data_IF_629842460937
#
_entry.id   IF_629842460937
#
_cell.length_a   1.000
_cell.length_b   1.000
_cell.length_c   1.000
_cell.angle_alpha   90.00
_cell.angle_beta   90.00
_cell.angle_gamma   90.00
#
_symmetry.space_group_name_H-M   'P 1'
#
loop_
_entity.id
_entity.type
_entity.pdbx_description
1 polymer ?
#
# COMPACT_ATOMS: atom_id res chain seq x y z
N UNK A 1 34.53 15.84 6.90
CA UNK A 1 32.85 16.05 6.77
C UNK A 1 32.75 15.67 5.58
N UNK A 2 33.29 15.00 4.96
CA UNK A 2 33.97 14.53 3.32
C UNK A 2 34.42 13.10 2.92
N UNK A 3 33.31 12.20 3.51
CA UNK A 3 33.67 10.90 3.37
C UNK A 3 32.74 9.87 3.12
N UNK A 4 31.42 10.36 3.10
CA UNK A 4 30.28 9.58 3.33
C UNK A 4 29.48 9.73 1.92
N UNK A 5 29.83 10.83 1.23
CA UNK A 5 29.18 10.67 -0.30
C UNK A 5 30.36 9.71 -1.45
N UNK A 6 30.94 9.30 -0.78
CA UNK A 6 31.29 8.07 -1.50
C UNK A 6 31.22 7.00 -1.42
N UNK A 7 30.75 6.34 0.15
CA UNK A 7 29.87 5.24 0.23
C UNK A 7 28.51 4.94 -0.04
N UNK A 8 27.66 6.60 -0.30
CA UNK A 8 26.53 6.86 -0.81
C UNK A 8 25.68 6.04 -1.99
N UNK A 9 27.40 6.17 -2.91
CA UNK A 9 26.73 5.67 -4.36
C UNK A 9 27.19 3.89 -4.76
N UNK A 10 28.06 3.53 -4.22
CA UNK A 10 27.93 2.96 -4.38
C UNK A 10 27.52 0.96 -4.64
N UNK A 11 26.61 0.88 -3.13
CA UNK A 11 26.01 -0.29 -3.58
C UNK A 11 24.27 0.20 -3.09
N UNK A 12 23.47 0.26 -3.92
CA UNK A 12 21.82 0.26 -3.98
C UNK A 12 21.52 -1.43 -3.56
N UNK A 13 21.68 -1.27 -2.26
CA UNK A 13 21.04 -2.53 -1.49
C UNK A 13 19.64 -3.08 -1.19
N UNK A 14 19.50 -3.69 -2.59
CA UNK A 14 17.84 -4.16 -2.29
C UNK A 14 17.87 -5.30 -1.41
N UNK A 15 17.17 -5.09 -0.43
CA UNK A 15 17.02 -5.97 0.47
C UNK A 15 15.69 -6.25 0.63
N UNK A 16 14.94 -7.09 1.86
CA UNK A 16 13.59 -7.74 1.80
C UNK A 16 12.86 -6.89 2.26
N UNK A 17 12.98 -5.72 2.93
CA UNK A 17 12.22 -4.25 3.24
C UNK A 17 11.93 -3.82 1.96
N UNK A 18 12.85 -3.48 0.56
CA UNK A 18 12.52 -2.38 -0.17
C UNK A 18 11.76 -3.49 -1.02
N UNK A 19 11.94 -4.77 -1.17
CA UNK A 19 11.10 -6.06 -2.48
C UNK A 19 9.77 -5.71 -1.95
N UNK A 20 9.53 -5.99 -0.62
CA UNK A 20 8.36 -5.97 -0.17
C UNK A 20 7.51 -4.51 0.04
N UNK A 21 8.23 -3.32 -0.27
CA UNK A 21 7.46 -1.81 -0.30
C UNK A 21 6.85 -1.89 -1.98
N UNK A 22 7.76 -2.58 -2.29
CA UNK A 22 7.38 -2.28 -4.48
C UNK A 22 6.96 -3.22 -5.04
N UNK A 23 6.95 -4.61 -4.13
CA UNK A 23 6.31 -5.79 -4.55
C UNK A 23 4.55 -5.89 -4.35
N UNK A 24 4.46 -5.09 -3.07
CA UNK A 24 3.42 -4.72 -2.04
C UNK A 24 2.05 -3.20 -2.88
N UNK A 25 2.94 -2.65 -3.34
CA UNK A 25 2.63 -1.07 -3.87
C UNK A 25 2.00 -1.40 -5.75
N UNK A 26 3.30 -1.49 -5.85
CA UNK A 26 3.50 -1.69 -7.59
C UNK A 26 1.80 -2.40 -7.96
N UNK A 27 1.56 -3.12 -7.82
CA UNK A 27 0.16 -3.85 -8.24
C UNK A 27 -1.12 -3.08 -8.20
N UNK A 28 -1.07 -2.17 -6.80
CA UNK A 28 -2.30 -1.38 -6.69
C UNK A 28 -2.30 -0.52 -7.25
N UNK A 29 -0.88 0.51 -7.75
CA UNK A 29 -0.78 1.62 -8.64
C UNK A 29 -0.76 1.36 -10.01
N UNK A 30 -0.66 -0.06 -10.76
CA UNK A 30 -0.75 -0.07 -12.03
C UNK A 30 -3.09 -0.46 -11.97
N UNK A 31 -3.08 -1.12 -11.20
CA UNK A 31 -4.79 -1.69 -11.46
C UNK A 31 -5.48 -0.67 -11.08
N UNK A 32 -5.17 0.30 -10.09
CA UNK A 32 -6.09 1.88 -10.23
C UNK A 32 -6.31 2.71 -11.23
N UNK A 33 -5.22 2.48 -12.19
CA UNK A 33 -4.81 3.20 -13.54
C UNK A 33 -5.29 2.76 -14.50
N UNK A 34 -5.04 1.50 -14.71
CA UNK A 34 -5.33 0.46 -15.90
C UNK A 34 -6.89 -0.07 -15.73
N UNK A 35 -7.30 -0.84 -14.82
CA UNK A 35 -8.59 -1.57 -14.63
C UNK A 35 -9.73 -0.24 -14.80
N UNK A 36 -9.70 0.87 -14.52
CA UNK A 36 -11.10 1.53 -14.36
C UNK A 36 -10.87 2.22 -16.42
N UNK A 37 -9.80 2.61 -16.81
CA UNK A 37 -10.30 2.57 -18.34
C UNK A 37 -10.02 1.34 -18.71
N UNK A 38 -9.86 0.19 -18.82
CA UNK A 38 -10.18 -1.06 -19.02
C UNK A 38 -11.74 -1.28 -19.34
N UNK A 39 -12.33 -1.13 -17.92
CA UNK A 39 -13.02 -1.39 -17.58
C UNK A 39 -14.32 -0.50 -18.44
N UNK A 40 -14.21 0.45 -18.57
CA UNK A 40 -14.76 1.44 -18.99
C UNK A 40 -15.16 1.29 -20.63
N UNK A 41 -13.65 1.18 -21.60
CA UNK A 41 -13.20 0.62 -22.49
C UNK A 41 -14.12 -0.55 -23.37
N UNK A 42 -14.38 -1.55 -22.16
CA UNK A 42 -15.05 -3.09 -22.51
C UNK A 42 -16.45 -2.87 -22.60
N UNK A 43 -17.16 -1.35 -21.94
CA UNK A 43 -18.20 -1.80 -21.90
C UNK A 43 -18.78 -2.30 -20.63
N UNK A 44 -18.20 -2.57 -19.58
CA UNK A 44 -18.67 -3.59 -18.21
C UNK A 44 -18.99 -2.70 -17.33
N UNK A 45 -18.68 -0.91 -17.64
CA UNK A 45 -19.23 -0.10 -16.61
C UNK A 45 -19.63 0.91 -17.09
N UNK A 46 -20.90 1.83 -16.41
CA UNK A 46 -21.15 2.61 -17.06
C UNK A 46 -21.45 3.92 -17.00
N UNK A 47 -21.70 4.57 -17.40
CA UNK A 47 -22.57 6.60 -16.57
C UNK A 47 -23.48 5.91 -16.08
N UNK A 48 -24.42 6.22 -15.18
CA UNK A 48 -23.46 7.21 -13.96
C UNK A 48 -22.85 6.40 -12.30
N UNK A 49 -22.57 4.77 -12.84
CA UNK A 49 -22.48 4.22 -11.82
C UNK A 49 -20.54 3.65 -12.22
N UNK A 50 -20.04 4.80 -11.94
CA UNK A 50 -18.25 4.34 -12.48
C UNK A 50 -17.45 4.46 -11.39
N UNK A 51 -18.13 4.39 -10.13
CA UNK A 51 -17.05 4.94 -9.18
C UNK A 51 -16.25 3.20 -9.09
N UNK A 52 -14.96 3.20 -8.38
CA UNK A 52 -13.99 2.25 -7.69
C UNK A 52 -14.96 0.86 -7.45
N UNK A 53 -16.39 1.36 -6.37
CA UNK A 53 -16.90 -0.10 -5.72
C UNK A 53 -17.84 -0.37 -7.15
N UNK A 54 -18.33 0.25 -8.38
CA UNK A 54 -18.71 -0.57 -8.85
C UNK A 54 -18.34 -1.10 -10.16
N UNK A 55 -16.79 -0.82 -10.06
CA UNK A 55 -15.76 -2.29 -10.61
C UNK A 55 -15.85 -3.15 -10.10
N UNK A 56 -16.24 -3.72 -8.51
CA UNK A 56 -15.97 -4.92 -8.01
C UNK A 56 -17.36 -5.59 -7.94
N UNK A 57 -18.45 -4.47 -8.23
CA UNK A 57 -19.32 -5.67 -7.89
C UNK A 57 -19.96 -5.61 -9.70
N UNK A 58 -19.07 -4.96 -10.78
CA UNK A 58 -18.98 -5.48 -12.22
C UNK A 58 -19.13 -6.82 -12.32
N UNK A 59 -20.85 -8.19 -12.57
CA UNK A 59 -20.34 -9.44 -12.63
C UNK A 59 -20.33 -10.01 -13.75
N UNK A 60 -21.20 -8.70 -14.77
CA UNK A 60 -20.54 -8.52 -16.24
C UNK A 60 -19.14 -8.36 -16.49
N UNK A 61 -18.44 -9.50 -16.80
CA UNK A 61 -17.01 -9.42 -17.48
C UNK A 61 -16.10 -10.49 -17.28
N UNK A 62 -15.59 -10.90 -18.47
CA UNK A 62 -14.62 -11.77 -18.49
C UNK A 62 -13.14 -11.79 -17.46
N UNK A 63 -13.11 -10.58 -17.02
CA UNK A 63 -11.91 -10.42 -16.09
C UNK A 63 -12.26 -10.62 -14.76
N UNK A 64 -11.70 -10.84 -13.62
CA UNK A 64 -12.38 -11.17 -12.14
C UNK A 64 -11.63 -10.03 -11.36
N UNK A 65 -11.99 -8.98 -11.54
CA UNK A 65 -11.87 -7.01 -11.68
C UNK A 65 -11.82 -7.07 -10.00
N UNK A 66 -12.20 -8.03 -9.41
CA UNK A 66 -12.82 -7.75 -8.08
C UNK A 66 -11.47 -8.87 -7.55
N UNK A 67 -11.27 -9.55 -7.97
CA UNK A 67 -9.95 -10.24 -7.44
C UNK A 67 -8.47 -9.92 -7.84
N UNK A 68 -8.76 -8.99 -9.05
CA UNK A 68 -7.29 -7.98 -9.11
C UNK A 68 -7.18 -7.42 -7.94
N UNK A 69 -8.63 -6.34 -7.65
CA UNK A 69 -8.45 -5.60 -6.99
C UNK A 69 -7.94 -5.93 -5.22
N UNK A 70 -8.78 -7.10 -5.01
CA UNK A 70 -8.95 -7.89 -3.90
C UNK A 70 -7.45 -8.01 -3.71
N UNK A 71 -6.55 -8.47 -4.21
CA UNK A 71 -5.13 -9.04 -3.81
C UNK A 71 -4.32 -7.37 -4.02
N UNK A 72 -4.56 -6.38 -5.23
CA UNK A 72 -3.98 -5.42 -5.10
C UNK A 72 -4.04 -4.37 -3.80
N UNK A 73 -5.51 -4.34 -2.79
CA UNK A 73 -5.56 -3.74 -1.89
C UNK A 73 -5.01 -4.19 -0.79
N UNK A 74 -5.26 -5.78 -0.64
CA UNK A 74 -4.89 -6.52 0.26
C UNK A 74 -2.88 -6.26 0.90
N UNK A 75 -2.44 -6.88 -0.82
CA UNK A 75 -0.99 -6.18 -0.46
C UNK A 75 -0.53 -5.26 -0.15
N UNK A 76 -1.12 -4.20 -1.09
CA UNK A 76 -1.40 -2.58 -0.35
C UNK A 76 -1.62 -2.07 1.10
N UNK A 77 -2.00 -2.63 1.40
CA UNK A 77 -3.01 -2.48 3.12
C UNK A 77 -1.96 -3.27 3.82
N UNK A 78 -1.44 -4.38 3.87
CA UNK A 78 -0.85 -5.33 4.74
C UNK A 78 0.71 -4.53 4.94
N UNK A 79 1.28 -4.19 3.13
CA UNK A 79 3.06 -4.10 3.36
C UNK A 79 2.76 -2.24 3.58
N UNK A 80 1.70 -1.86 3.78
CA UNK A 80 1.89 -0.26 4.17
C UNK A 80 2.00 -0.35 5.32
N UNK A 81 1.01 -1.05 6.38
CA UNK A 81 0.77 -1.25 7.60
C UNK A 81 2.30 -2.04 8.34
N UNK A 82 2.94 -2.65 7.20
CA UNK A 82 4.57 -3.02 7.82
C UNK A 82 5.19 -2.29 7.60
N UNK A 83 5.66 -1.66 6.58
CA UNK A 83 6.36 -0.50 5.91
C UNK A 83 6.35 0.47 6.90
N UNK A 84 5.38 1.07 7.33
CA UNK A 84 4.80 2.02 8.31
C UNK A 84 5.60 1.62 9.38
N UNK A 85 5.10 0.66 9.78
CA UNK A 85 5.30 -0.17 11.58
C UNK A 85 7.37 -0.10 11.22
N UNK A 86 7.78 -0.54 10.29
CA UNK A 86 9.52 -0.60 9.78
C UNK A 86 10.12 0.91 10.32
N UNK A 87 8.91 1.87 9.36
CA UNK A 87 9.59 3.04 9.44
C UNK A 87 9.36 3.85 11.32
N UNK A 88 8.04 3.80 11.83
CA UNK A 88 7.72 4.09 12.97
C UNK A 88 9.13 3.84 13.78
N UNK A 89 9.34 2.40 14.21
CA UNK A 89 10.42 2.02 14.57
C UNK A 89 11.58 2.45 14.62
N UNK A 90 11.80 3.28 13.59
CA UNK A 90 13.38 4.13 13.25
C UNK A 90 13.28 5.32 13.68
N UNK A 91 11.89 5.85 13.39
CA UNK A 91 11.60 7.29 13.82
C UNK A 91 11.73 7.31 14.87
N UNK A 92 10.90 6.69 16.01
CA UNK A 92 10.75 6.46 17.12
C UNK A 92 12.33 6.28 18.32
N UNK A 93 12.87 5.61 17.70
CA UNK A 93 14.69 5.38 18.05
C UNK A 93 15.35 6.40 18.07
N UNK A 94 14.84 7.56 16.89
CA UNK A 94 15.68 8.73 16.76
C UNK A 94 14.89 9.50 17.61
N UNK A 95 13.70 9.80 17.06
CA UNK A 95 13.08 11.00 18.17
C UNK A 95 11.79 10.26 18.95
N UNK A 96 12.08 10.44 20.27
CA UNK A 96 11.03 10.12 21.15
C UNK A 96 9.67 10.85 21.17
N UNK A 97 9.61 11.96 20.67
CA UNK A 97 8.41 12.87 21.06
C UNK A 97 7.58 12.60 19.72
N UNK A 98 7.37 11.84 18.93
CA UNK A 98 7.41 11.12 17.35
C UNK A 98 6.45 9.90 17.75
N UNK A 99 6.67 9.34 19.03
CA UNK A 99 6.07 8.02 19.39
C UNK A 99 4.52 8.20 19.43
N UNK A 100 3.84 9.13 20.23
CA UNK A 100 2.06 9.35 19.82
C UNK A 100 2.05 9.68 18.75
N UNK A 101 2.84 10.53 17.68
CA UNK A 101 2.18 10.64 16.40
C UNK A 101 1.84 9.61 15.88
N UNK A 102 2.97 8.59 15.68
CA UNK A 102 3.16 7.01 15.20
C UNK A 102 2.36 5.98 15.46
N UNK A 103 2.22 6.18 16.86
CA UNK A 103 0.63 5.61 17.48
C UNK A 103 -0.48 5.91 16.72
N UNK A 104 -1.05 6.99 16.85
CA UNK A 104 -1.74 6.83 16.23
C UNK A 104 -1.99 7.09 14.89
N UNK A 105 -1.30 7.30 13.83
CA UNK A 105 -1.23 6.94 12.65
C UNK A 105 -1.19 5.34 12.44
N UNK A 106 -0.40 4.18 13.49
CA UNK A 106 -0.49 3.15 13.34
C UNK A 106 -2.55 2.36 13.78
N UNK A 107 -2.87 3.22 14.78
CA UNK A 107 -4.40 3.05 14.72
C UNK A 107 -5.01 2.93 13.90
N UNK A 108 -4.69 4.53 12.97
CA UNK A 108 -5.55 4.51 11.57
C UNK A 108 -5.06 3.77 10.60
N UNK A 109 -3.84 3.25 10.12
CA UNK A 109 -3.87 2.37 9.53
C UNK A 109 -4.40 0.93 9.71
N UNK A 110 -4.46 0.68 10.57
CA UNK A 110 -5.21 -0.80 11.25
C UNK A 110 -7.09 -0.77 11.50
N UNK A 111 -6.95 -0.04 11.97
CA UNK A 111 -8.82 0.26 11.90
C UNK A 111 -9.56 0.88 11.15
N UNK A 112 -8.71 2.03 10.69
CA UNK A 112 -9.56 2.93 9.44
C UNK A 112 -8.87 2.65 8.50
N UNK A 113 -7.50 2.08 7.83
CA UNK A 113 -7.73 1.80 6.02
C UNK A 113 -7.68 0.46 6.06
N UNK A 114 -6.84 -0.43 7.17
CA UNK A 114 -7.45 -1.68 6.49
C UNK A 114 -8.25 -2.53 7.06
N UNK A 115 -8.80 -2.50 7.70
CA UNK A 115 -10.53 -3.12 8.03
C UNK A 115 -11.48 -2.13 7.55
N UNK A 116 -11.53 -0.99 7.19
CA UNK A 116 -12.41 -0.79 5.78
C UNK A 116 -12.07 -0.73 4.30
N UNK A 117 -10.89 -1.37 3.93
CA UNK A 117 -10.43 -1.81 2.98
C UNK A 117 -11.38 -3.17 2.99
N UNK A 118 -11.53 -4.05 3.90
CA UNK A 118 -11.65 -5.27 3.96
C UNK A 118 -13.61 -5.37 4.41
N UNK A 119 -14.21 -4.42 4.46
CA UNK A 119 -15.00 -4.08 4.78
C UNK A 119 -16.01 -3.61 3.06
N UNK A 120 -15.19 -2.87 2.36
CA UNK A 120 -15.13 -2.27 0.92
C UNK A 120 -15.22 -3.79 -0.02
N UNK A 121 -14.28 -4.84 0.41
CA UNK A 121 -14.41 -6.05 -0.39
C UNK A 121 -15.58 -6.35 0.06
N UNK A 122 -15.65 -7.20 1.15
CA UNK A 122 -16.90 -8.19 1.89
C UNK A 122 -18.22 -7.95 1.66
N UNK A 123 -18.29 -6.31 0.94
CA UNK A 123 -19.72 -5.81 0.93
C UNK A 123 -19.64 -5.54 0.02
N UNK A 124 -20.41 -5.87 -1.33
CA UNK A 124 -20.34 -5.27 -2.93
C UNK A 124 -22.07 -5.41 -3.15
N UNK A 125 -22.65 -4.53 -3.52
CA UNK A 125 -24.03 -4.71 -3.73
C UNK A 125 -24.16 -4.38 -5.25
N UNK A 126 -24.86 -5.46 -5.62
CA UNK A 126 -25.63 -5.58 -7.35
C UNK A 126 -26.39 -4.62 -7.96
N UNK A 127 -26.05 -3.43 -8.61
CA UNK A 127 -27.66 -2.92 -8.91
C UNK A 127 -28.53 -3.66 -10.06
N UNK A 128 -28.69 -4.95 -10.35
CA UNK A 128 -28.96 -5.46 -11.05
C UNK A 128 -30.81 -5.30 -11.11
N UNK A 129 -31.33 -5.06 -10.36
CA UNK A 129 -32.59 -4.65 -9.91
C UNK A 129 -33.42 -3.80 -10.08
N UNK A 130 -32.91 -2.84 -10.78
CA UNK A 130 -33.76 -1.41 -11.13
C UNK A 130 -33.89 -1.36 -12.68
N UNK A 131 -33.49 -1.97 -13.20
CA UNK A 131 -33.42 -2.10 -14.82
C UNK A 131 -34.08 -2.98 -15.53
N UNK A 132 -34.59 -4.22 -14.83
CA UNK A 132 -35.31 -5.48 -15.29
C UNK A 132 -36.44 -5.27 -14.95
N UNK A 133 -37.31 -4.32 -14.73
CA UNK A 133 -38.73 -4.76 -14.83
C UNK A 133 -39.76 -5.33 -16.21
N UNK A 134 -38.91 -6.39 -16.43
CA UNK A 134 -39.38 -6.82 -17.53
C UNK A 134 -39.38 -8.80 -17.32
N UNK A 135 -40.76 -9.27 -16.71
CA UNK A 135 -41.79 -10.41 -17.19
C UNK A 135 -40.87 -11.26 -16.88
N UNK A 136 -41.00 -12.13 -15.82
CA UNK A 136 -41.60 -13.25 -14.96
C UNK A 136 -41.96 -13.52 -13.88
N UNK A 137 -42.93 -12.98 -13.51
CA UNK A 137 -43.41 -13.56 -12.29
C UNK A 137 -43.12 -15.23 -11.97
N UNK A 138 -42.94 -15.67 -10.97
CA UNK A 138 -43.02 -16.91 -9.77
C UNK A 138 -41.79 -17.00 -9.20
N UNK A 139 -41.06 -16.10 -8.12
CA UNK A 139 -40.36 -16.06 -7.68
C UNK A 139 -40.23 -15.35 -5.93
N UNK A 140 -41.74 -14.93 -5.73
CA UNK A 140 -42.23 -14.31 -4.95
C UNK A 140 -42.43 -14.85 -3.33
N UNK A 141 -41.20 -15.55 -3.59
CA UNK A 141 -40.85 -16.30 -1.67
C UNK A 141 -39.23 -15.70 -1.40
N UNK A 142 -39.02 -15.55 -2.24
CA UNK A 142 -37.12 -15.22 -1.64
C UNK A 142 -37.05 -13.68 -1.75
N UNK A 143 -38.16 -12.29 -2.26
CA UNK A 143 -38.30 -11.50 -2.13
C UNK A 143 -38.27 -10.42 -1.04
N UNK A 144 -38.54 -11.03 0.06
CA UNK A 144 -38.65 -10.03 1.23
C UNK A 144 -37.39 -10.08 1.83
N UNK A 145 -36.11 -10.53 1.41
CA UNK A 145 -35.01 -10.35 2.20
C UNK A 145 -34.10 -9.72 2.03
N UNK A 146 -34.02 -9.02 0.48
CA UNK A 146 -33.19 -8.30 -0.50
C UNK A 146 -32.88 -7.18 0.14
N UNK A 147 -34.13 -6.69 -0.13
CA UNK A 147 -33.89 -5.01 -0.07
C UNK A 147 -33.05 -4.74 1.15
N UNK A 148 -33.68 -5.31 2.68
CA UNK A 148 -32.55 -4.79 4.08
C UNK A 148 -31.44 -5.27 3.65
N UNK A 149 -31.23 -6.24 3.12
CA UNK A 149 -29.69 -6.44 2.80
C UNK A 149 -28.67 -5.85 2.21
N UNK A 150 -29.27 -5.67 1.03
CA UNK A 150 -28.81 -4.38 0.23
C UNK A 150 -28.35 -2.89 0.75
N UNK A 151 -29.70 -2.51 1.53
CA UNK A 151 -29.55 -0.81 2.59
C UNK A 151 -28.57 -1.34 3.44
N UNK A 152 -28.30 -2.77 3.95
CA UNK A 152 -27.39 -2.33 5.06
C UNK A 152 -26.19 -2.72 4.31
N UNK A 153 -25.54 -3.39 2.98
CA UNK A 153 -24.23 -3.34 2.57
C UNK A 153 -24.07 -2.61 1.83
N UNK A 154 -24.91 -1.49 1.51
CA UNK A 154 -24.77 0.11 0.63
C UNK A 154 -24.36 0.97 2.09
N UNK A 155 -24.68 1.11 3.30
CA UNK A 155 -24.25 1.84 4.50
C UNK A 155 -23.34 1.31 4.83
N UNK A 156 -22.80 -0.12 4.82
CA UNK A 156 -21.63 -0.66 5.59
C UNK A 156 -20.52 -0.19 4.09
N UNK A 157 -20.78 -0.03 3.29
CA UNK A 157 -19.89 0.35 2.08
C UNK A 157 -19.63 1.39 2.09
N UNK A 158 -20.14 2.81 1.99
CA UNK A 158 -20.35 4.34 2.10
C UNK A 158 -19.56 4.20 3.70
N UNK A 159 -19.81 3.94 4.56
CA UNK A 159 -19.25 4.27 5.83
C UNK A 159 -17.85 3.94 5.69
N UNK A 160 -17.68 2.24 4.93
CA UNK A 160 -16.54 2.16 5.08
C UNK A 160 -15.02 3.25 4.17
N UNK A 161 -15.74 3.57 3.62
CA UNK A 161 -15.41 4.34 2.06
C UNK A 161 -15.09 5.41 2.77
N UNK A 162 -15.79 6.49 3.72
CA UNK A 162 -15.87 7.47 4.10
C UNK A 162 -14.70 7.26 5.44
N UNK A 163 -14.64 6.21 6.08
CA UNK A 163 -13.47 6.12 7.49
C UNK A 163 -12.15 5.83 6.34
N UNK A 164 -12.61 5.32 5.48
CA UNK A 164 -10.97 4.93 4.96
C UNK A 164 -10.70 5.88 4.03
N UNK A 165 -10.95 7.15 3.38
CA UNK A 165 -10.19 8.50 2.88
C UNK A 165 -10.08 9.18 4.01
N UNK A 166 -10.85 9.55 5.21
CA UNK A 166 -11.03 9.89 6.29
C UNK A 166 -9.67 9.88 6.82
N UNK A 167 -9.21 8.34 7.13
CA UNK A 167 -8.62 7.95 8.02
C UNK A 167 -6.76 8.49 6.99
N UNK A 168 -7.07 7.80 5.59
CA UNK A 168 -5.88 8.29 4.69
C UNK A 168 -5.37 9.92 4.90
N UNK A 169 -6.45 10.87 5.11
CA UNK A 169 -6.35 12.00 5.04
C UNK A 169 -5.69 12.16 6.51
N UNK A 170 -6.13 12.09 7.66
CA UNK A 170 -5.75 11.82 9.14
C UNK A 170 -3.94 11.77 9.04
N UNK A 171 -4.00 10.35 8.53
CA UNK A 171 -2.68 9.94 8.31
C UNK A 171 -1.71 10.84 7.37
N UNK A 172 -1.99 11.54 6.67
CA UNK A 172 -1.20 12.54 5.80
C UNK A 172 -1.27 13.56 6.37
N UNK A 173 -1.33 14.32 7.35
CA UNK A 173 -2.31 15.36 8.24
C UNK A 173 -1.13 15.45 9.55
N UNK A 174 -1.44 14.03 10.05
CA UNK A 174 -0.23 13.88 11.33
C UNK A 174 1.32 13.55 10.33
N UNK A 175 1.18 13.20 9.75
CA UNK A 175 2.62 12.92 8.59
C UNK A 175 3.04 14.59 8.14
N UNK A 176 2.60 14.89 7.60
CA UNK A 176 3.11 16.30 7.18
C UNK A 176 3.07 17.81 8.27
N UNK A 177 2.33 17.28 9.55
CA UNK A 177 2.44 18.96 10.04
C UNK A 177 3.15 18.35 11.77
N UNK A 178 3.04 17.04 12.19
CA UNK A 178 3.99 16.36 13.11
C UNK A 178 5.36 15.81 12.67
N UNK A 179 4.92 14.76 12.09
CA UNK A 179 6.45 13.76 11.83
C UNK A 179 7.58 14.28 11.12
N UNK A 180 6.84 15.05 9.94
CA UNK A 180 8.10 15.92 9.00
C UNK A 180 8.88 17.06 9.80
N UNK A 181 7.88 18.13 10.73
CA UNK A 181 8.78 19.03 11.16
C UNK A 181 10.08 18.34 12.43
N UNK A 182 9.38 17.14 13.01
CA UNK A 182 9.72 16.51 14.19
C UNK A 182 11.27 16.24 14.00
N UNK A 183 11.02 15.11 12.33
CA UNK A 183 12.34 15.06 11.41
C UNK A 183 13.10 15.91 10.93
N UNK A 184 12.64 17.14 10.89
CA UNK A 184 13.32 18.32 10.61
C UNK A 184 14.23 18.99 11.65
N UNK A 185 13.79 19.12 12.78
CA UNK A 185 14.27 19.67 14.18
C UNK A 185 15.21 18.70 15.08
N UNK A 186 15.13 17.07 14.01
CA UNK A 186 16.14 16.59 14.32
C UNK A 186 17.94 16.74 14.36
N UNK A 187 18.16 17.29 13.72
CA UNK A 187 19.22 18.20 13.41
C UNK A 187 19.96 17.01 12.54
N UNK A 188 19.45 16.50 12.05
CA UNK A 188 20.19 15.71 10.97
C UNK A 188 20.36 14.08 11.87
N UNK A 189 19.92 13.98 12.93
CA UNK A 189 19.77 12.64 13.53
C UNK A 189 19.20 11.36 12.60
N UNK A 190 18.47 12.04 11.82
CA UNK A 190 17.90 11.29 11.06
C UNK A 190 18.24 11.30 10.09
N UNK A 191 18.94 10.13 9.67
CA UNK A 191 20.16 9.79 8.43
C UNK A 191 18.99 10.13 7.18
N UNK A 192 17.96 10.21 6.89
CA UNK A 192 16.58 10.20 5.80
C UNK A 192 17.34 10.67 4.64
N UNK A 193 17.20 10.59 3.42
CA UNK A 193 17.56 11.02 2.46
C UNK A 193 16.67 11.78 1.97
N UNK A 194 17.33 13.29 1.77
CA UNK A 194 16.35 14.60 1.30
C UNK A 194 15.47 14.31 -0.27
N UNK A 195 15.67 13.94 -0.75
CA UNK A 195 14.64 13.23 -1.70
C UNK A 195 13.25 12.22 -1.62
N UNK A 196 13.81 11.41 -0.39
CA UNK A 196 12.41 11.14 0.16
C UNK A 196 11.53 11.40 0.71
N UNK A 197 12.16 12.66 1.81
CA UNK A 197 11.79 13.55 2.73
C UNK A 197 10.59 14.55 1.30
N UNK A 198 11.23 15.16 0.44
CA UNK A 198 10.66 15.97 -0.52
C UNK A 198 9.28 15.24 -1.47
N UNK A 199 9.65 13.79 -1.76
CA UNK A 199 8.66 12.63 -2.39
C UNK A 199 7.65 12.69 -1.65
N UNK A 200 7.91 12.39 -0.25
CA UNK A 200 6.84 11.74 0.66
C UNK A 200 6.45 13.70 1.15
N UNK A 201 6.67 14.70 1.00
CA UNK A 201 6.05 15.37 1.49
C UNK A 201 4.94 16.25 0.48
N UNK A 202 5.47 16.17 -0.95
CA UNK A 202 4.62 16.01 -1.99
C UNK A 202 3.27 15.36 -2.14
N UNK A 203 3.44 13.67 -2.27
CA UNK A 203 2.56 13.26 -2.28
C UNK A 203 1.51 13.44 -0.75
N UNK A 204 2.34 13.43 0.11
CA UNK A 204 1.38 13.51 1.47
C UNK A 204 0.54 14.78 1.68
N UNK A 205 1.14 15.91 0.61
CA UNK A 205 0.65 17.05 0.69
C UNK A 205 -0.82 17.10 -0.40
N UNK A 206 -0.53 15.84 -1.20
CA UNK A 206 -1.65 15.83 -2.47
C UNK A 206 -2.85 14.86 -1.50
N UNK A 207 -2.30 13.73 -0.84
CA UNK A 207 -3.34 13.37 -0.36
C UNK A 207 -4.40 13.99 0.64
N UNK A 208 -3.54 15.36 1.27
CA UNK A 208 -4.59 15.83 2.05
C UNK A 208 -5.03 16.65 1.64
N UNK A 209 -5.21 17.53 0.77
CA UNK A 209 -5.49 18.86 -0.19
C UNK A 209 -6.73 17.73 -1.02
N UNK A 210 -6.47 16.52 -1.33
CA UNK A 210 -7.39 15.91 -2.13
C UNK A 210 -8.85 15.42 -1.71
N UNK A 211 -9.21 15.57 -0.22
CA UNK A 211 -10.10 15.09 0.92
C UNK A 211 -11.47 16.43 0.71
N UNK A 212 -10.49 17.42 0.70
CA UNK A 212 -11.95 18.68 0.83
C UNK A 212 -12.22 18.72 -0.78
N UNK A 213 -11.61 18.48 -1.83
CA UNK A 213 -12.29 18.25 -3.21
C UNK A 213 -13.34 17.16 -3.29
N UNK A 214 -12.57 15.85 -2.78
CA UNK A 214 -13.83 15.03 -2.98
C UNK A 214 -15.09 15.22 -2.39
N UNK A 215 -14.92 15.94 -0.98
CA UNK A 215 -16.55 15.91 -0.55
C UNK A 215 -16.46 17.32 -1.23
N UNK A 216 -16.09 18.00 -2.09
CA UNK A 216 -17.07 19.11 -3.11
C UNK A 216 -17.61 18.46 -4.16
N UNK A 217 -17.21 17.20 -4.51
CA UNK A 217 -16.99 16.68 -6.02
C UNK A 217 -17.82 15.47 -5.73
N UNK A 218 -18.14 14.86 -4.32
CA UNK A 218 -19.30 14.28 -3.92
C UNK A 218 -20.32 14.74 -3.77
N UNK A 219 -20.35 16.25 -2.89
CA UNK A 219 -21.93 16.88 -2.81
C UNK A 219 -22.12 17.34 -4.11
N UNK A 220 -21.49 17.38 -4.86
CA UNK A 220 -21.64 17.81 -6.30
C UNK A 220 -22.45 16.78 -7.18
N UNK A 221 -21.98 15.47 -7.21
CA UNK A 221 -22.93 14.00 -7.14
C UNK A 221 -23.52 13.88 -7.08
N UNK A 222 -23.88 14.19 -5.35
CA UNK A 222 -25.23 13.88 -4.74
C UNK A 222 -26.30 14.85 -5.46
N UNK A 223 -26.27 16.04 -5.27
CA UNK A 223 -27.27 17.23 -5.07
C UNK A 223 -27.25 17.91 -6.64
N UNK A 224 -26.42 17.61 -7.86
CA UNK A 224 -26.84 18.57 -9.08
C UNK A 224 -26.66 16.93 -10.12
N UNK A 225 -25.81 16.64 -11.04
CA UNK A 225 -26.35 15.68 -11.72
C UNK A 225 -25.32 14.40 -11.79
N UNK A 226 -25.59 13.10 -11.07
CA UNK A 226 -24.97 11.85 -10.82
C UNK A 226 -24.08 11.81 -12.37
N UNK A 227 -24.71 12.03 -13.53
CA UNK A 227 -24.11 11.84 -15.05
C UNK A 227 -22.54 12.71 -14.91
N UNK A 228 -22.71 13.59 -14.95
CA UNK A 228 -21.90 14.64 -14.77
C UNK A 228 -20.68 14.77 -13.81
N UNK A 229 -21.17 14.18 -13.22
CA UNK A 229 -20.03 14.15 -11.59
C UNK A 229 -19.49 12.74 -11.69
N UNK A 230 -19.69 11.84 -12.07
CA UNK A 230 -19.26 10.24 -11.71
C UNK A 230 -17.90 10.37 -12.43
N UNK A 231 -17.47 10.69 -13.75
CA UNK A 231 -16.19 10.73 -14.12
C UNK A 231 -15.24 11.66 -12.70
N UNK A 232 -15.52 12.77 -12.85
CA UNK A 232 -14.24 13.50 -11.43
C UNK A 232 -14.31 12.98 -10.29
N UNK A 233 -15.31 11.78 -9.49
CA UNK A 233 -15.83 11.36 -8.29
C UNK A 233 -15.01 10.25 -8.94
N UNK A 234 -14.93 9.34 -9.61
CA UNK A 234 -13.87 7.98 -9.95
C UNK A 234 -12.48 8.89 -9.92
N UNK A 235 -12.11 9.72 -10.92
CA UNK A 235 -10.94 10.42 -10.97
C UNK A 235 -10.12 10.50 -8.97
N UNK A 236 -10.90 10.92 -8.31
CA UNK A 236 -10.39 11.65 -7.39
C UNK A 236 -10.16 10.45 -6.38
N UNK A 237 -11.06 9.23 -6.45
CA UNK A 237 -10.79 8.03 -5.51
C UNK A 237 -9.48 7.42 -6.00
N UNK A 238 -9.63 7.22 -7.60
CA UNK A 238 -7.96 7.05 -8.11
C UNK A 238 -6.88 7.70 -7.67
N UNK A 239 -7.31 8.97 -7.41
CA UNK A 239 -5.85 10.09 -7.03
C UNK A 239 -5.28 10.11 -6.14
N UNK A 240 -6.88 9.93 -5.20
CA UNK A 240 -6.13 9.77 -3.02
C UNK A 240 -5.70 7.92 -3.32
N UNK A 241 -6.07 7.38 -3.58
CA UNK A 241 -5.35 5.74 -3.16
C UNK A 241 -4.27 5.77 -3.63
N UNK A 242 -3.79 6.62 -5.41
CA UNK A 242 -2.68 6.13 -6.13
C UNK A 242 -1.63 7.52 -5.24
N UNK A 243 -2.35 8.44 -4.76
CA UNK A 243 -0.87 9.21 -3.92
C UNK A 243 -0.70 8.49 -2.51
N UNK A 244 -1.46 8.18 -2.23
CA UNK A 244 -0.95 7.31 -0.98
C UNK A 244 -0.39 5.85 -1.18
N UNK A 245 -0.36 5.15 -2.24
CA UNK A 245 0.39 4.18 -2.64
C UNK A 245 1.89 5.27 -2.98
N UNK A 246 1.43 6.19 -3.80
CA UNK A 246 2.81 6.75 -4.18
C UNK A 246 4.03 7.72 -2.60
N UNK A 247 3.14 7.54 -1.73
CA UNK A 247 3.86 8.35 -0.44
C UNK A 247 4.55 6.95 0.22
N UNK A 248 3.49 5.71 0.29
CA UNK A 248 4.45 4.84 0.97
C UNK A 248 5.96 4.53 -0.34
N UNK A 249 5.63 3.84 -1.39
CA UNK A 249 6.21 3.47 -2.60
C UNK A 249 7.50 4.55 -2.78
N UNK A 250 7.33 6.15 -2.79
CA UNK A 250 8.51 6.66 -3.42
C UNK A 250 9.04 7.59 -2.21
N UNK A 251 8.27 7.53 -1.03
CA UNK A 251 8.63 8.48 0.38
C UNK A 251 9.25 7.23 1.29
N UNK A 252 9.27 6.26 1.05
CA UNK A 252 10.19 5.48 1.82
C UNK A 252 11.09 4.36 0.98
N UNK A 253 11.04 4.69 0.05
CA UNK A 253 11.99 3.64 -0.72
C UNK A 253 13.35 3.81 -0.60
N UNK A 254 13.86 4.74 0.03
CA UNK A 254 15.58 5.09 -0.27
C UNK A 254 15.63 4.62 1.23
N UNK A 255 14.51 5.40 2.32
CA UNK A 255 14.64 4.76 3.73
C UNK A 255 14.45 3.64 3.83
N UNK A 256 14.04 2.57 3.46
CA UNK A 256 14.21 1.18 3.28
C UNK A 256 15.21 0.49 2.76
N UNK A 257 16.11 0.89 1.81
CA UNK A 257 17.05 0.70 1.29
C UNK A 257 18.32 0.71 2.37
N UNK A 258 18.40 2.13 3.32
CA UNK A 258 19.17 2.36 3.58
C UNK A 258 18.58 1.39 5.29
N UNK A 259 17.50 1.13 6.01
CA UNK A 259 17.64 0.16 6.78
C UNK A 259 17.85 -1.15 6.10
N UNK A 260 17.95 -1.42 5.19
CA UNK A 260 17.94 -2.63 4.37
C UNK A 260 19.72 -2.78 4.42
N UNK A 261 20.60 -1.77 4.71
CA UNK A 261 21.74 -1.83 4.28
C UNK A 261 22.42 -2.34 5.58
N UNK A 262 21.45 -1.08 7.12
CA UNK A 262 22.23 -1.19 8.36
C UNK A 262 21.55 -2.24 8.88
N UNK A 263 20.57 -2.98 8.57
CA UNK A 263 19.92 -3.88 9.80
C UNK A 263 19.50 -4.95 8.40
N UNK A 264 20.31 -5.70 8.06
CA UNK A 264 19.59 -6.85 6.79
C UNK A 264 18.60 -7.13 7.95
N UNK A 265 17.22 -8.00 7.26
CA UNK A 265 15.43 -8.61 7.94
C UNK A 265 16.69 -10.29 7.47
N UNK A 266 17.10 -10.52 6.41
CA UNK A 266 17.71 -11.58 6.04
C UNK A 266 19.52 -11.54 5.87
N UNK A 267 20.32 -11.81 6.36
CA UNK A 267 21.20 -12.08 6.39
C UNK A 267 21.86 -13.20 5.35
N UNK A 268 22.89 -13.04 4.87
CA UNK A 268 23.12 -13.70 3.61
C UNK A 268 23.67 -15.31 4.64
N UNK A 269 23.42 -16.07 5.29
CA UNK A 269 23.79 -17.19 6.06
C UNK A 269 22.39 -17.67 6.26
N UNK A 270 21.31 -16.74 6.46
CA UNK A 270 20.08 -17.34 6.68
C UNK A 270 19.42 -17.47 4.88
N UNK A 271 20.19 -16.59 4.10
CA UNK A 271 19.16 -16.94 2.66
C UNK A 271 20.14 -18.43 2.31
N UNK A 272 21.32 -18.56 2.74
CA UNK A 272 22.20 -19.78 2.22
C UNK A 272 21.24 -21.18 3.40
N UNK A 273 20.50 -20.52 4.11
CA UNK A 273 19.87 -21.87 5.27
C UNK A 273 18.70 -21.68 4.34
N UNK A 274 17.85 -21.10 4.13
CA UNK A 274 16.18 -21.05 3.98
C UNK A 274 16.77 -22.09 1.97
N UNK A 275 17.71 -21.34 1.44
CA UNK A 275 18.08 -21.94 0.35
C UNK A 275 18.75 -23.30 0.01
N UNK A 276 18.40 -23.69 1.18
CA UNK A 276 18.68 -25.42 1.45
C UNK A 276 20.04 -25.53 0.84
N UNK A 277 21.16 -24.56 1.20
CA UNK A 277 22.49 -24.18 -0.03
C UNK A 277 23.65 -24.68 1.17
N UNK A 278 23.22 -25.01 2.64
CA UNK A 278 24.22 -25.98 3.32
C UNK A 278 24.73 -26.88 3.26
N UNK A 279 24.26 -27.78 2.22
CA UNK A 279 24.90 -28.89 1.75
C UNK A 279 26.14 -29.36 1.05
N UNK A 280 26.51 -28.01 0.10
CA UNK A 280 27.17 -28.13 -0.67
C UNK A 280 28.94 -28.15 0.20
N UNK A 281 28.81 -27.11 0.84
CA UNK A 281 29.97 -26.31 1.49
C UNK A 281 30.78 -27.72 2.64
N UNK A 282 30.41 -28.50 2.83
CA UNK A 282 30.85 -29.35 3.73
C UNK A 282 32.16 -30.18 3.15
N UNK A 283 31.83 -30.30 1.85
CA UNK A 283 32.71 -31.05 1.04
C UNK A 283 34.42 -30.08 0.43
N UNK A 284 34.50 -28.89 0.59
CA UNK A 284 34.89 -27.72 -0.01
C UNK A 284 35.80 -27.36 1.41
N UNK A 285 34.92 -27.44 2.80
CA UNK A 285 35.88 -27.14 4.20
C UNK A 285 36.62 -28.32 4.13
N UNK A 286 36.25 -29.65 3.80
CA UNK A 286 37.05 -30.93 4.22
C UNK A 286 38.27 -30.84 3.35
N UNK A 287 37.68 -30.35 1.95
CA UNK A 287 39.07 -30.30 0.86
C UNK A 287 40.29 -29.29 1.02
N UNK A 288 39.59 -28.24 2.19
CA UNK A 288 41.03 -27.18 2.50
C UNK A 288 41.58 -27.73 3.68
N UNK A 289 40.46 -28.41 4.57
CA UNK A 289 41.86 -29.06 5.72
C UNK A 289 42.62 -30.26 5.36
N UNK A 290 42.69 -30.96 4.14
CA UNK A 290 43.69 -31.65 3.67
C UNK A 290 44.33 -31.68 3.25
N UNK A 291 44.81 -29.92 2.59
CA UNK A 291 45.42 -29.49 1.64
C UNK A 291 47.10 -29.29 2.84
N UNK A 292 46.42 -28.26 3.92
CA UNK A 292 47.89 -27.92 4.75
C UNK A 292 48.37 -29.31 5.95
N UNK A 293 48.24 -30.31 5.78
CA UNK A 293 48.98 -31.60 6.65
C UNK A 293 50.07 -31.87 6.22
N UNK A 294 50.71 -31.33 4.81
CA UNK A 294 52.11 -32.17 4.19
C UNK A 294 53.33 -31.08 4.15
N UNK A 295 53.55 -30.63 5.51
CA UNK A 295 54.88 -29.71 5.11
C UNK A 295 55.45 -29.91 6.69
N UNK A 296 56.09 -30.82 7.37
CA UNK A 296 56.87 -31.23 8.09
C UNK A 296 58.27 -32.18 7.33
N UNK A 297 59.03 -31.54 7.61
CA UNK A 297 60.68 -31.74 7.91
C UNK A 297 61.48 -31.62 6.31
N UNK A 298 62.15 -30.59 6.24
CA UNK A 298 63.69 -31.49 6.34
C UNK A 298 64.74 -30.44 6.53
N UNK A 299 65.79 -30.17 7.70
CA UNK A 299 66.96 -30.46 7.63
C UNK A 299 67.37 -29.20 7.34
N UNK A 300 68.59 -28.25 8.23
CA UNK A 300 70.10 -29.09 8.92
C UNK A 300 70.38 -27.48 8.84
N UNK A 301 71.63 -27.46 9.66
CA UNK A 301 72.90 -26.63 9.95
C UNK A 301 73.02 -25.39 10.69
#
# INVERSE_FOLDING_TARGET
MMEIDKFAVEKRCVGLRTLALVGGHSPILFMLVLLPGYAIYAGDIRVPDLLLSDLYAAEKGTLPYQSLFLIGYCLFADMSLWCFSQYALYVCSEEPRAKAACGVIFVFCIFGINFCLYLLLGFTFEEEWLTDGSKNESVTSLFMQQPLYQMVSWIIHISAATILFASIGMCALLAVNVLEPLARESGGKMNEPAEDTRRRWFWTRSCMWSLPVVGVVRLAHIFHDRHMWAYPLLIMEIWILFSAGCVMLFGFLHTMMMLDFQEPLIDREMCRLLLGWSSLNKNELKRRGRSSSGRRKTKGE
#
